data_IF_418091423709
#
_entry.id   IF_418091423709
#
_cell.length_a   1.000
_cell.length_b   1.000
_cell.length_c   1.000
_cell.angle_alpha   90.00
_cell.angle_beta   90.00
_cell.angle_gamma   90.00
#
_symmetry.space_group_name_H-M   'P 1'
#
loop_
_entity.id
_entity.type
_entity.pdbx_description
1 polymer ?
#
# COMPACT_ATOMS: atom_id res chain seq x y z
N UNK A 1 -22.59 5.42 4.96
CA UNK A 1 -21.70 4.22 4.10
C UNK A 1 -20.95 5.09 3.19
N UNK A 2 -21.32 5.74 2.02
CA UNK A 2 -20.80 7.02 1.23
C UNK A 2 -19.77 7.57 1.50
N UNK A 3 -19.38 8.25 2.88
CA UNK A 3 -18.27 8.62 3.11
C UNK A 3 -17.41 7.55 3.39
N UNK A 4 -17.32 6.26 3.78
CA UNK A 4 -15.96 5.14 3.82
C UNK A 4 -15.70 4.86 2.62
N UNK A 5 -16.93 4.48 1.65
CA UNK A 5 -16.54 3.63 0.80
C UNK A 5 -15.63 4.96 -0.46
N UNK A 6 -15.90 6.25 -0.29
CA UNK A 6 -15.10 7.52 -0.83
C UNK A 6 -13.78 7.29 -0.14
N UNK A 7 -13.65 7.55 0.85
CA UNK A 7 -12.45 7.73 1.85
C UNK A 7 -11.28 6.73 1.47
N UNK A 8 -12.00 4.74 1.50
CA UNK A 8 -11.36 3.78 1.33
C UNK A 8 -10.93 3.88 -0.44
N UNK A 9 -11.78 4.23 -1.84
CA UNK A 9 -11.08 4.49 -2.89
C UNK A 9 -10.14 5.48 -2.97
N UNK A 10 -10.49 6.46 -2.19
CA UNK A 10 -9.31 7.76 -2.01
C UNK A 10 -8.06 6.81 -1.31
N UNK A 11 -7.43 6.69 -0.60
CA UNK A 11 -6.76 5.41 -0.42
C UNK A 11 -6.16 4.54 -1.11
N UNK A 12 -7.36 4.15 -1.74
CA UNK A 12 -5.96 2.63 -2.33
C UNK A 12 -5.79 3.56 -3.58
N UNK A 13 -6.35 4.81 -4.26
CA UNK A 13 -5.98 5.30 -5.29
C UNK A 13 -4.06 5.88 -4.87
N UNK A 14 -3.97 6.25 -4.16
CA UNK A 14 -3.02 6.98 -3.00
C UNK A 14 -2.16 5.93 -3.23
N UNK A 15 -2.19 4.62 -2.29
CA UNK A 15 -1.25 2.80 -2.16
C UNK A 15 -1.34 2.90 -3.39
N UNK A 16 -1.90 2.94 -4.96
CA UNK A 16 -1.57 2.31 -6.11
C UNK A 16 -0.67 3.83 -6.61
N UNK A 17 -0.39 4.62 -6.63
CA UNK A 17 0.11 6.08 -7.51
C UNK A 17 1.80 6.09 -6.91
N UNK A 18 1.41 5.60 -5.62
CA UNK A 18 2.72 5.43 -4.87
C UNK A 18 3.30 4.63 -4.17
N UNK A 19 2.66 4.25 -3.39
CA UNK A 19 3.67 3.19 -2.83
C UNK A 19 3.72 2.00 -3.10
N UNK A 20 2.62 1.36 -4.40
CA UNK A 20 2.63 0.08 -4.90
C UNK A 20 3.77 0.56 -6.01
N UNK A 21 4.23 1.76 -6.50
CA UNK A 21 4.90 1.49 -7.54
C UNK A 21 6.40 2.05 -7.12
N UNK A 22 6.48 2.50 -5.94
CA UNK A 22 7.97 2.57 -4.94
C UNK A 22 8.22 1.11 -4.30
N UNK A 23 7.05 0.30 -4.19
CA UNK A 23 7.68 -1.04 -3.48
C UNK A 23 8.01 -2.14 -4.56
N UNK A 24 7.97 -2.07 -5.79
CA UNK A 24 8.51 -2.73 -6.99
C UNK A 24 9.90 -2.72 -6.93
N UNK A 25 10.39 -1.57 -6.55
CA UNK A 25 12.03 -1.71 -6.55
C UNK A 25 12.25 -3.01 -5.54
N UNK A 26 11.68 -2.87 -4.07
CA UNK A 26 12.31 -3.73 -3.77
C UNK A 26 11.56 -5.09 -3.67
N UNK A 27 11.09 -4.97 -4.47
CA UNK A 27 10.18 -7.05 -4.46
C UNK A 27 10.63 -7.36 -5.83
N UNK A 28 11.35 -6.80 -6.92
CA UNK A 28 11.62 -7.26 -8.29
C UNK A 28 13.15 -7.07 -8.03
N UNK A 29 13.85 -6.25 -7.32
CA UNK A 29 15.29 -6.29 -7.05
C UNK A 29 15.77 -6.80 -5.93
N UNK A 30 15.34 -6.57 -5.09
CA UNK A 30 15.57 -6.97 -3.64
C UNK A 30 16.23 -8.74 -3.95
N UNK A 31 16.80 -9.27 -3.28
CA UNK A 31 17.29 -10.78 -2.41
C UNK A 31 16.38 -11.47 -1.96
N UNK A 32 15.82 -12.64 -2.55
CA UNK A 32 13.65 -12.97 -1.58
C UNK A 32 14.17 -12.98 -0.31
N UNK A 33 15.45 -13.38 0.16
CA UNK A 33 15.68 -13.64 2.11
C UNK A 33 16.40 -12.11 2.26
N UNK A 34 16.33 -10.87 1.45
CA UNK A 34 16.83 -9.56 2.32
C UNK A 34 15.80 -9.14 2.85
N UNK A 35 16.12 -8.59 4.51
CA UNK A 35 15.09 -7.43 5.21
C UNK A 35 14.16 -6.54 4.24
N UNK A 36 15.07 -6.06 3.29
CA UNK A 36 14.33 -5.09 2.68
C UNK A 36 12.98 -5.32 1.51
N UNK A 37 12.85 -6.58 1.52
CA UNK A 37 11.67 -7.08 0.59
C UNK A 37 11.00 -7.61 1.72
N UNK A 38 11.52 -8.26 2.34
CA UNK A 38 10.49 -9.32 4.00
C UNK A 38 9.74 -7.85 4.49
N UNK A 39 10.55 -7.27 5.03
CA UNK A 39 9.78 -5.94 5.28
C UNK A 39 8.95 -5.33 4.58
N UNK A 40 8.97 -5.44 3.46
CA UNK A 40 7.97 -4.45 2.79
C UNK A 40 6.87 -5.96 2.15
N UNK A 41 6.76 -7.03 2.36
CA UNK A 41 6.09 -7.86 2.43
C UNK A 41 5.27 -8.00 3.77
N UNK A 42 5.64 -8.00 4.50
CA UNK A 42 5.22 -7.93 5.99
C UNK A 42 4.15 -6.52 5.70
N UNK A 43 4.23 -5.56 5.04
CA UNK A 43 3.33 -4.43 5.33
C UNK A 43 2.10 -4.38 4.20
N UNK A 44 2.78 -5.54 3.25
CA UNK A 44 1.93 -5.51 2.46
C UNK A 44 0.72 -6.50 2.12
N UNK A 45 1.31 -7.76 3.12
CA UNK A 45 0.33 -8.82 3.66
C UNK A 45 -0.62 -7.87 4.80
N UNK A 46 0.03 -7.47 5.59
CA UNK A 46 -1.43 -6.45 6.56
C UNK A 46 -1.82 -5.89 6.26
N UNK A 47 -2.06 -4.81 5.08
CA UNK A 47 -2.27 -3.95 4.16
C UNK A 47 -3.53 -4.49 3.32
N UNK A 48 -2.95 -5.64 2.60
CA UNK A 48 -4.23 -6.58 1.85
C UNK A 48 -5.31 -6.99 3.09
N UNK A 49 -4.85 -7.81 3.92
CA UNK A 49 -6.21 -8.46 4.96
C UNK A 49 -6.79 -7.18 5.51
N UNK A 50 -6.36 -6.08 5.89
CA UNK A 50 -7.25 -4.64 6.25
C UNK A 50 -8.24 -4.31 5.52
N UNK A 51 -7.62 -4.13 4.23
CA UNK A 51 -8.16 -3.48 3.38
C UNK A 51 -9.79 -4.33 2.89
N UNK A 52 -9.26 -6.04 2.81
CA UNK A 52 -10.34 -6.69 2.09
C UNK A 52 -11.28 -6.93 3.90
N UNK A 53 -11.04 -6.60 4.76
CA UNK A 53 -11.50 -6.77 6.15
C UNK A 53 -12.49 -5.00 5.61
N UNK A 54 -12.10 -3.96 5.37
CA UNK A 54 -12.68 -2.74 5.43
C UNK A 54 -13.48 -2.39 4.09
N UNK A 55 -13.87 -3.38 3.06
CA UNK A 55 -14.14 -3.80 1.86
C UNK A 55 -15.43 -4.62 2.16
N UNK A 56 -15.65 -5.45 3.01
CA UNK A 56 -16.46 -6.67 3.46
C UNK A 56 -17.77 -6.25 3.48
N UNK A 57 -18.08 -4.57 3.89
CA UNK A 57 -19.72 -4.71 4.53
C UNK A 57 -20.13 -3.72 3.09
N UNK A 58 -19.25 -3.82 1.98
CA UNK A 58 -19.87 -3.20 1.09
C UNK A 58 -19.65 -4.06 -0.50
N UNK A 59 -18.52 -4.68 -0.28
CA UNK A 59 -17.86 -5.44 -1.80
C UNK A 59 -17.68 -6.96 -1.03
N UNK A 60 -18.56 -7.84 -0.67
CA UNK A 60 -18.44 -9.06 0.24
C UNK A 60 -18.11 -10.18 -0.07
N UNK A 61 -18.60 -10.57 -1.41
CA UNK A 61 -17.44 -11.57 -2.04
C UNK A 61 -16.05 -11.00 -2.52
N UNK A 62 -15.73 -9.99 -3.06
CA UNK A 62 -14.67 -9.64 -3.36
C UNK A 62 -13.81 -9.74 -2.22
N UNK A 63 -14.13 -9.23 -1.25
CA UNK A 63 -13.56 -9.64 0.30
C UNK A 63 -12.84 -10.62 0.44
N UNK A 64 -14.04 -11.75 0.85
CA UNK A 64 -13.95 -13.40 0.83
C UNK A 64 -12.69 -14.02 -0.31
N UNK A 65 -13.03 -13.46 -1.81
CA UNK A 65 -12.11 -13.99 -2.57
C UNK A 65 -10.59 -13.74 -2.51
N UNK A 66 -10.25 -12.23 -1.69
CA UNK A 66 -9.18 -11.60 -1.71
C UNK A 66 -8.49 -12.67 -0.01
N UNK A 67 -9.67 -12.52 0.21
CA UNK A 67 -8.98 -13.55 1.77
C UNK A 67 -8.37 -14.62 1.52
N UNK A 68 -9.29 -15.61 0.89
CA UNK A 68 -9.21 -16.79 -0.12
C UNK A 68 -7.51 -16.80 -0.89
N UNK A 69 -7.53 -15.66 -1.41
CA UNK A 69 -6.00 -15.84 -2.29
C UNK A 69 -5.00 -15.00 -1.55
N UNK A 70 -5.08 -14.69 -0.28
CA UNK A 70 -4.05 -14.43 0.26
C UNK A 70 -2.90 -15.69 0.81
N UNK A 71 -1.00 -15.63 0.66
CA UNK A 71 -0.51 -16.59 0.71
C UNK A 71 -0.17 -17.08 2.10
N UNK A 72 -0.54 -18.57 2.65
CA UNK A 72 -0.01 -18.52 3.73
C UNK A 72 -1.32 -18.91 4.57
N UNK A 73 -1.35 -19.40 5.62
CA UNK A 73 -2.31 -19.91 6.25
C UNK A 73 -3.37 -18.95 6.73
N UNK A 74 -4.21 -18.57 6.49
CA UNK A 74 -5.61 -17.59 7.07
C UNK A 74 -5.83 -18.10 8.68
N UNK A 75 -5.83 -16.96 9.75
CA UNK A 75 -6.19 -17.34 11.20
C UNK A 75 -7.93 -18.05 10.58
N UNK A 76 -8.30 -17.67 10.32
CA UNK A 76 -9.76 -18.21 10.13
C UNK A 76 -10.77 -18.38 8.70
N UNK A 77 -11.50 -19.53 8.18
CA UNK A 77 -11.67 -19.93 7.00
C UNK A 77 -12.12 -19.10 5.96
N UNK A 78 -12.92 -17.89 6.90
CA UNK A 78 -13.70 -17.03 6.12
C UNK A 78 -13.24 -15.06 6.51
N UNK A 79 -13.12 -14.31 5.85
CA UNK A 79 -13.07 -13.30 5.81
C UNK A 79 -13.77 -12.76 7.63
N UNK A 80 -14.90 -13.00 6.88
CA UNK A 80 -16.53 -12.96 8.10
C UNK A 80 -16.31 -12.98 9.37
N UNK A 81 -15.65 -14.20 10.15
CA UNK A 81 -14.89 -14.43 11.31
C UNK A 81 -13.46 -14.16 11.79
N UNK A 82 -12.84 -12.93 10.95
CA UNK A 82 -12.05 -12.33 11.50
C UNK A 82 -11.77 -10.75 12.61
N UNK A 83 -13.35 -10.51 12.02
CA UNK A 83 -13.32 -9.07 13.22
C UNK A 83 -13.28 -8.24 12.42
N UNK A 84 -12.97 -6.92 12.82
CA UNK A 84 -12.90 -5.64 12.54
C UNK A 84 -10.85 -5.56 11.89
N UNK A 85 -11.22 -4.10 10.85
CA UNK A 85 -9.41 -3.84 11.15
C UNK A 85 -8.81 -3.81 12.41
N UNK A 86 -7.34 -4.18 12.62
CA UNK A 86 -6.52 -3.81 13.39
C UNK A 86 -5.77 -2.60 13.27
N UNK A 87 -4.80 -2.02 14.11
CA UNK A 87 -3.73 -1.48 13.86
C UNK A 87 -2.50 -1.70 13.62
N UNK A 88 -1.82 -1.60 13.14
CA UNK A 88 -0.20 -2.31 12.22
C UNK A 88 0.70 -2.71 13.47
N UNK A 89 0.95 -3.62 13.97
CA UNK A 89 1.85 -4.27 15.17
C UNK A 89 2.96 -3.65 15.22
N UNK A 90 2.89 -2.11 16.24
CA UNK A 90 4.34 -1.34 16.35
C UNK A 90 5.17 -2.37 17.59
N UNK A 91 6.34 -1.60 17.96
CA UNK A 91 6.72 -2.00 19.01
C UNK A 91 7.21 -0.74 19.78
N UNK A 92 5.99 -0.46 20.91
CA UNK A 92 6.49 1.06 21.34
C UNK A 92 5.57 2.37 21.02
N UNK A 93 5.41 3.12 21.70
CA UNK A 93 4.90 4.85 21.29
C UNK A 93 5.95 5.54 20.44
N UNK A 94 6.60 4.69 19.72
CA UNK A 94 7.07 6.02 18.90
C UNK A 94 6.35 6.87 18.01
N UNK A 95 6.58 8.15 18.59
CA UNK A 95 5.49 8.91 17.87
C UNK A 95 6.08 8.48 16.30
N UNK A 96 5.52 8.63 14.92
CA UNK A 96 5.27 8.65 13.69
C UNK A 96 6.31 10.16 13.22
N UNK A 97 6.25 10.74 13.89
CA UNK A 97 6.55 12.63 14.04
C UNK A 97 7.77 12.38 12.69
N UNK A 98 8.71 12.19 12.56
CA UNK A 98 9.50 12.36 11.78
C UNK A 98 10.04 11.98 10.32
N UNK A 99 9.17 10.11 10.72
CA UNK A 99 9.28 9.50 9.23
C UNK A 99 7.96 10.10 8.41
N UNK A 100 7.32 10.32 9.07
CA UNK A 100 5.83 10.99 8.58
C UNK A 100 5.85 11.88 7.97
N UNK A 101 6.08 12.97 9.15
CA UNK A 101 6.85 14.66 8.43
C UNK A 101 7.74 14.13 6.94
N UNK A 102 8.60 13.46 6.72
CA UNK A 102 9.72 13.37 6.19
C UNK A 102 8.77 13.06 4.83
N UNK A 103 7.89 11.62 5.26
CA UNK A 103 7.26 11.39 3.84
C UNK A 103 6.10 12.11 3.26
N UNK A 104 5.49 13.17 4.05
CA UNK A 104 4.77 13.65 4.06
C UNK A 104 5.57 15.07 2.73
N UNK A 105 6.41 15.51 3.11
CA UNK A 105 7.48 16.54 2.35
C UNK A 105 7.76 15.81 1.46
N UNK A 106 8.16 14.34 0.86
CA UNK A 106 8.31 14.06 0.17
C UNK A 106 7.23 13.84 -1.20
N UNK A 107 6.01 13.47 -0.13
CA UNK A 107 4.92 13.81 -1.21
C UNK A 107 4.58 14.69 -2.09
N UNK A 108 4.77 16.10 -1.16
CA UNK A 108 4.47 16.99 -1.90
C UNK A 108 5.86 17.54 -3.15
N UNK A 109 7.02 17.25 -2.73
CA UNK A 109 7.74 17.55 -3.67
C UNK A 109 7.63 16.79 -5.36
N UNK A 110 6.80 15.56 -4.79
CA UNK A 110 6.60 14.59 -6.18
C UNK A 110 5.63 15.21 -7.08
N UNK A 111 4.72 15.79 -7.10
CA UNK A 111 4.03 16.63 -8.07
C UNK A 111 4.73 17.39 -9.34
N UNK A 112 6.17 18.60 -8.75
CA UNK A 112 6.59 19.32 -9.38
C UNK A 112 7.62 18.34 -9.97
N UNK A 113 8.05 17.42 -9.58
CA UNK A 113 9.48 16.66 -9.89
C UNK A 113 9.02 15.81 -10.90
N UNK A 114 7.61 15.01 -11.04
CA UNK A 114 6.73 14.28 -12.12
C UNK A 114 6.16 15.11 -13.22
N UNK A 115 6.00 16.44 -12.86
CA UNK A 115 5.67 17.83 -13.93
C UNK A 115 7.34 17.51 -14.61
N UNK A 116 7.93 18.09 -14.16
CA UNK A 116 9.92 18.57 -15.24
C UNK A 116 10.12 17.00 -15.35
N UNK A 117 9.62 15.90 -15.06
CA UNK A 117 10.50 14.07 -15.77
C UNK A 117 9.24 14.56 -17.22
N UNK A 118 7.80 14.80 -16.67
CA UNK A 118 7.25 14.92 -17.91
C UNK A 118 7.75 15.89 -19.04
N UNK A 119 7.82 16.91 -18.80
CA UNK A 119 8.46 17.87 -19.31
C UNK A 119 9.69 17.47 -20.30
N UNK A 120 10.64 16.83 -19.45
CA UNK A 120 11.74 16.39 -20.20
C UNK A 120 11.52 15.21 -21.06
N UNK A 121 11.01 13.90 -20.71
CA UNK A 121 9.80 13.52 -21.78
C UNK A 121 9.57 13.93 -23.23
N UNK A 122 8.76 14.32 -22.81
CA UNK A 122 8.01 15.37 -24.18
C UNK A 122 9.76 16.05 -25.27
N UNK A 123 10.30 16.35 -24.29
CA UNK A 123 11.68 17.10 -24.98
C UNK A 123 12.60 15.88 -25.43
N UNK A 124 12.48 14.62 -25.53
CA UNK A 124 13.13 13.89 -26.22
C UNK A 124 14.23 13.50 -25.14
N UNK A 125 14.92 14.36 -24.08
CA UNK A 125 15.67 13.98 -23.53
C UNK A 125 15.74 13.05 -22.61
N UNK A 126 14.56 12.00 -21.94
CA UNK A 126 14.79 11.09 -20.96
C UNK A 126 13.74 10.07 -21.18
N UNK A 127 14.10 8.87 -21.59
CA UNK A 127 12.94 7.57 -21.65
C UNK A 127 11.67 7.34 -20.93
N UNK A 128 11.05 6.33 -20.97
CA UNK A 128 10.00 6.01 -20.52
C UNK A 128 9.43 5.50 -19.16
N UNK A 129 11.21 5.42 -18.26
CA UNK A 129 11.21 4.69 -16.82
C UNK A 129 12.52 4.89 -16.37
N UNK A 130 12.73 4.83 -15.54
CA UNK A 130 13.96 4.14 -14.54
C UNK A 130 13.94 3.01 -14.23
#
# INVERSE_FOLDING_TARGET
FSRATKALVEFMQELSSFYLDAAKDRLYIAAQASHRRRSCQTVLRWLAENLARAMGPVLCHLAEDIWQALPGENAEPSIFLTGWCAPFPRDGEAEPGAALTTFREALVVRNPVNLALERARKAGRIGGGL
#
